data_IF_341431303090
#
_entry.id   IF_341431303090
#
_cell.length_a   1.000
_cell.length_b   1.000
_cell.length_c   1.000
_cell.angle_alpha   90.00
_cell.angle_beta   90.00
_cell.angle_gamma   90.00
#
_symmetry.space_group_name_H-M   'P 1'
#
loop_
_entity.id
_entity.type
_entity.pdbx_description
1 polymer ?
#
# COMPACT_ATOMS: atom_id res chain seq x y z
N UNK A 1 26.84 34.05 4.77
CA UNK A 1 26.09 32.97 4.74
C UNK A 1 26.41 32.09 5.06
N UNK A 2 26.25 31.38 6.43
CA UNK A 2 26.96 30.00 6.37
C UNK A 2 26.43 28.63 5.76
N UNK A 3 27.63 28.08 5.13
CA UNK A 3 27.22 27.40 4.64
C UNK A 3 26.63 25.63 5.17
N UNK A 4 25.76 24.97 4.66
CA UNK A 4 25.39 24.08 5.34
C UNK A 4 26.60 23.09 5.90
N UNK A 5 26.57 22.62 7.16
CA UNK A 5 27.63 21.69 7.32
C UNK A 5 27.94 20.35 5.82
N UNK A 6 28.71 19.59 5.34
CA UNK A 6 29.08 18.90 4.29
C UNK A 6 28.17 17.52 4.69
N UNK A 7 26.85 16.88 3.99
CA UNK A 7 26.47 16.07 3.91
C UNK A 7 27.34 14.52 4.81
N UNK A 8 27.13 13.91 5.49
CA UNK A 8 28.45 12.83 5.88
C UNK A 8 27.78 11.58 4.94
N UNK A 9 29.05 10.60 4.60
CA UNK A 9 28.58 9.27 4.18
C UNK A 9 27.53 8.81 4.15
N UNK A 10 27.49 8.75 5.87
CA UNK A 10 26.51 7.70 6.75
C UNK A 10 25.31 8.06 6.34
N UNK A 11 25.03 9.87 6.67
CA UNK A 11 23.94 10.08 5.99
C UNK A 11 22.84 9.81 4.77
N UNK A 12 24.04 10.23 3.86
CA UNK A 12 23.59 9.42 2.16
C UNK A 12 23.45 8.22 2.28
N UNK A 13 23.97 6.90 2.90
CA UNK A 13 24.10 5.81 2.92
C UNK A 13 22.33 5.65 3.98
N UNK A 14 22.00 5.98 4.69
CA UNK A 14 20.24 6.45 5.12
C UNK A 14 19.26 6.46 4.36
N UNK A 15 19.61 7.46 3.67
CA UNK A 15 19.19 8.29 3.02
C UNK A 15 18.52 6.92 1.42
N UNK A 16 19.45 6.46 1.01
CA UNK A 16 19.79 5.64 0.18
C UNK A 16 18.95 4.58 0.17
N UNK A 17 18.82 3.84 1.46
CA UNK A 17 18.54 2.66 2.50
C UNK A 17 16.58 3.06 2.13
N UNK A 18 16.23 4.19 3.11
CA UNK A 18 14.83 4.97 3.34
C UNK A 18 14.30 5.59 1.33
N UNK A 19 15.14 5.65 0.60
CA UNK A 19 14.32 5.54 -0.41
C UNK A 19 14.01 4.28 -1.58
N UNK A 20 14.96 3.30 -1.07
CA UNK A 20 14.42 1.89 -1.54
C UNK A 20 13.52 1.16 -1.12
N UNK A 21 13.53 1.35 0.29
CA UNK A 21 12.56 1.30 1.17
C UNK A 21 11.10 1.66 0.78
N UNK A 22 11.13 3.22 0.22
CA UNK A 22 9.84 3.45 -0.17
C UNK A 22 9.47 2.92 -1.68
N UNK A 23 10.27 2.70 -2.79
CA UNK A 23 10.32 2.51 -3.80
C UNK A 23 9.64 0.60 -3.48
N UNK A 24 9.95 -0.10 -2.26
CA UNK A 24 9.82 -1.09 -2.75
C UNK A 24 8.21 -1.38 -1.49
N UNK A 25 7.41 -0.03 -0.94
CA UNK A 25 6.32 -0.05 -0.54
C UNK A 25 5.41 0.33 -1.67
N UNK A 26 5.78 1.37 -2.52
CA UNK A 26 4.84 1.73 -3.61
C UNK A 26 4.74 0.75 -4.43
N UNK A 27 5.90 -0.45 -4.57
CA UNK A 27 5.79 -1.92 -5.48
C UNK A 27 4.38 -2.34 -5.25
N UNK A 28 4.37 -2.05 -3.50
CA UNK A 28 3.42 -3.31 -3.03
C UNK A 28 2.16 -3.04 -3.14
N UNK A 29 1.85 -1.34 -2.72
CA UNK A 29 0.93 -0.47 -3.36
C UNK A 29 0.46 -1.40 -4.48
N UNK A 30 1.22 -0.72 -5.69
CA UNK A 30 0.82 -1.56 -7.02
C UNK A 30 -0.25 -2.42 -7.35
N UNK A 31 0.59 -3.29 -6.84
CA UNK A 31 0.23 -4.77 -6.83
C UNK A 31 -1.26 -5.33 -6.07
N UNK A 32 -1.41 -4.46 -4.63
CA UNK A 32 -2.71 -4.16 -3.80
C UNK A 32 -3.72 -3.62 -5.03
N UNK A 33 -3.65 -2.12 -5.48
CA UNK A 33 -4.19 -1.58 -6.40
C UNK A 33 -4.98 -2.48 -7.33
N UNK A 34 -3.71 -2.98 -8.37
CA UNK A 34 -4.03 -4.34 -9.58
C UNK A 34 -5.13 -5.07 -8.97
N UNK A 35 -5.36 -5.90 -7.77
CA UNK A 35 -6.20 -6.80 -6.83
C UNK A 35 -7.68 -5.72 -6.94
N UNK A 36 -7.92 -4.79 -7.28
CA UNK A 36 -9.54 -4.22 -6.67
C UNK A 36 -9.57 -3.85 -7.59
N UNK A 37 -8.82 -3.97 -9.10
CA UNK A 37 -9.58 -3.60 -11.06
C UNK A 37 -10.81 -4.48 -10.58
N UNK A 38 -11.52 -4.12 -11.65
CA UNK A 38 -13.01 -4.91 -11.92
C UNK A 38 -12.32 -6.25 -12.82
N UNK A 39 -12.90 -7.23 -12.68
CA UNK A 39 -12.65 -8.84 -13.77
C UNK A 39 -12.94 -8.15 -15.02
N UNK A 40 -11.68 -8.52 -15.74
CA UNK A 40 -11.73 -7.95 -16.94
C UNK A 40 -10.97 -6.62 -17.88
N UNK A 41 -10.83 -5.50 -16.28
CA UNK A 41 -9.85 -4.80 -16.64
C UNK A 41 -8.80 -4.89 -17.18
N UNK A 42 -8.38 -4.71 -18.58
CA UNK A 42 -6.63 -4.93 -18.65
C UNK A 42 -5.93 -4.50 -17.84
N UNK A 43 -5.05 -5.40 -17.62
CA UNK A 43 -4.17 -5.24 -16.69
C UNK A 43 -2.75 -4.33 -16.77
N UNK A 44 -3.50 -3.13 -16.37
CA UNK A 44 -2.23 -2.01 -16.65
C UNK A 44 -1.62 -1.85 -15.75
N UNK A 45 -0.22 -2.22 -16.17
CA UNK A 45 1.47 -2.65 -15.60
C UNK A 45 1.16 -1.11 -15.38
N UNK A 46 0.54 0.20 -15.38
CA UNK A 46 0.42 1.63 -15.58
C UNK A 46 1.13 2.44 -13.92
N UNK A 47 1.41 3.38 -13.77
CA UNK A 47 1.86 3.93 -12.43
C UNK A 47 1.03 3.52 -11.55
N UNK A 48 0.90 3.58 -9.78
CA UNK A 48 0.22 3.39 -9.16
C UNK A 48 -1.38 4.68 -9.25
N UNK A 49 -0.83 5.85 -9.66
CA UNK A 49 -1.70 6.87 -9.92
C UNK A 49 -2.60 6.71 -11.18
N UNK A 50 -2.43 5.71 -12.05
CA UNK A 50 -3.09 5.54 -13.27
C UNK A 50 -4.38 4.62 -12.77
N UNK A 51 -3.66 3.70 -12.47
CA UNK A 51 -5.03 2.48 -11.13
C UNK A 51 -5.74 3.30 -10.49
N UNK A 52 -5.29 3.84 -9.40
CA UNK A 52 -6.07 5.16 -8.62
C UNK A 52 -7.07 6.08 -9.57
N UNK A 53 -6.29 6.55 -10.58
CA UNK A 53 -7.86 7.01 -11.30
C UNK A 53 -8.93 6.31 -11.76
N UNK A 54 -8.32 5.18 -12.72
CA UNK A 54 -9.53 4.31 -13.08
C UNK A 54 -10.51 3.88 -11.98
N UNK A 55 -10.01 3.31 -10.38
CA UNK A 55 -10.54 3.54 -9.34
C UNK A 55 -11.71 4.74 -9.26
N UNK A 56 -11.14 5.63 -9.54
CA UNK A 56 -12.08 6.97 -8.60
C UNK A 56 -12.98 6.77 -10.44
N UNK A 57 -12.84 6.94 -11.45
CA UNK A 57 -14.07 6.43 -12.74
C UNK A 57 -14.76 6.15 -12.72
N UNK A 58 -14.18 4.48 -11.97
CA UNK A 58 -15.26 3.43 -12.05
C UNK A 58 -16.70 3.79 -10.89
N UNK A 59 -15.80 4.48 -9.68
CA UNK A 59 -16.85 5.15 -8.94
C UNK A 59 -17.52 6.06 -8.85
N UNK A 60 -17.22 7.12 -10.33
CA UNK A 60 -18.03 8.15 -10.46
C UNK A 60 -19.13 7.31 -11.50
N UNK A 61 -18.68 6.38 -12.47
CA UNK A 61 -19.38 6.14 -13.20
C UNK A 61 -20.50 5.61 -12.73
N UNK A 62 -20.60 4.07 -11.46
CA UNK A 62 -21.29 3.47 -10.49
C UNK A 62 -22.33 4.56 -9.87
N UNK A 63 -21.80 5.59 -9.52
CA UNK A 63 -22.70 6.64 -8.47
C UNK A 63 -23.56 7.01 -10.04
N UNK A 64 -23.36 7.41 -11.22
CA UNK A 64 -23.98 7.77 -12.11
C UNK A 64 -24.97 6.75 -12.77
N UNK A 65 -24.43 5.90 -12.64
CA UNK A 65 -25.58 4.88 -13.18
C UNK A 65 -26.77 4.06 -11.83
N UNK A 66 -26.39 4.25 -10.68
CA UNK A 66 -27.75 4.55 -9.33
C UNK A 66 -28.30 5.76 -9.16
N UNK A 67 -27.81 7.03 -9.72
CA UNK A 67 -28.37 7.91 -9.58
C UNK A 67 -29.62 7.89 -10.92
N UNK A 68 -29.38 7.82 -11.99
CA UNK A 68 -30.07 7.13 -13.69
C UNK A 68 -31.47 6.19 -13.02
N UNK A 69 -30.64 4.92 -12.58
CA UNK A 69 -31.43 4.32 -12.25
C UNK A 69 -33.30 4.32 -10.95
N UNK A 70 -32.48 5.12 -10.00
CA UNK A 70 -33.52 6.10 -9.35
C UNK A 70 -34.15 7.02 -10.05
N UNK A 71 -33.93 7.81 -10.88
CA UNK A 71 -34.77 8.85 -11.69
C UNK A 71 -35.71 7.70 -12.36
N UNK A 72 -35.20 6.94 -13.01
CA UNK A 72 -35.90 6.03 -13.98
C UNK A 72 -37.42 5.40 -12.38
N UNK A 73 -37.09 4.92 -11.58
CA UNK A 73 -37.59 4.52 -10.52
C UNK A 73 -38.55 5.58 -10.07
N UNK A 74 -38.07 6.99 -10.07
CA UNK A 74 -38.94 7.79 -9.79
C UNK A 74 -39.90 8.11 -11.02
N UNK A 75 -39.97 8.45 -11.73
CA UNK A 75 -40.75 8.18 -13.12
C UNK A 75 -41.42 7.63 -13.38
N UNK A 76 -41.58 6.11 -12.98
CA UNK A 76 -42.35 4.84 -12.86
C UNK A 76 -43.30 5.27 -11.95
N UNK A 77 -42.69 5.66 -10.79
CA UNK A 77 -43.61 5.83 -9.68
C UNK A 77 -44.57 7.55 -9.64
N UNK A 78 -44.30 8.07 -10.28
CA UNK A 78 -45.06 9.08 -10.43
C UNK A 78 -46.18 8.66 -12.04
N UNK A 79 -45.52 8.30 -13.06
CA UNK A 79 -46.61 8.07 -13.60
C UNK A 79 -47.63 6.58 -12.77
N UNK A 80 -47.38 5.86 -12.31
CA UNK A 80 -47.97 4.97 -11.62
C UNK A 80 -48.91 5.93 -10.33
N UNK A 81 -48.85 7.08 -9.84
CA UNK A 81 -49.49 8.04 -9.12
C UNK A 81 -50.32 8.56 -9.85
N UNK A 82 -50.47 8.51 -10.91
CA UNK A 82 -51.33 9.14 -12.06
C UNK A 82 -52.88 8.15 -11.76
N UNK A 83 -52.15 7.01 -11.86
CA UNK A 83 -53.21 6.36 -12.16
C UNK A 83 -54.04 5.86 -11.18
N UNK A 84 -54.54 6.82 -9.84
CA UNK A 84 -54.93 5.96 -8.84
C UNK A 84 -55.14 7.06 -7.46
N UNK A 85 -56.07 7.27 -7.02
CA UNK A 85 -57.28 8.60 -6.46
C UNK A 85 -56.71 7.78 -4.76
N UNK A 86 -56.42 5.92 -4.39
CA UNK A 86 -56.49 5.50 -3.37
C UNK A 86 -55.54 6.78 -2.19
N UNK A 87 -56.19 6.88 -1.30
CA UNK A 87 -55.07 8.20 -0.39
C UNK A 87 -53.93 6.74 0.46
N UNK A 88 -54.00 5.59 0.65
CA UNK A 88 -53.27 5.10 0.84
C UNK A 88 -52.22 4.82 0.10
N UNK A 89 -52.37 4.44 -1.21
CA UNK A 89 -51.00 4.24 -2.32
C UNK A 89 -50.45 5.82 -3.01
N UNK A 90 -51.21 6.44 -1.92
CA UNK A 90 -50.69 8.09 -2.44
C UNK A 90 -49.92 8.67 -1.20
N UNK A 91 -50.10 8.08 -0.27
CA UNK A 91 -49.04 7.95 0.96
C UNK A 91 -47.74 7.01 1.03
N UNK A 92 -48.27 5.51 0.25
CA UNK A 92 -47.13 5.11 -0.11
C UNK A 92 -45.85 5.87 -1.26
N UNK A 93 -46.52 6.63 -1.90
CA UNK A 93 -45.92 7.13 -3.15
C UNK A 93 -44.86 8.52 -2.58
N UNK A 94 -45.60 9.08 -2.11
CA UNK A 94 -44.94 9.96 -0.94
C UNK A 94 -43.23 9.09 -0.42
N UNK A 95 -43.77 8.24 0.64
CA UNK A 95 -42.60 7.96 1.30
C UNK A 95 -41.99 7.35 -0.16
N UNK A 96 -41.58 6.42 -0.91
CA UNK A 96 -40.79 6.59 -2.10
C UNK A 96 -40.01 7.49 -2.85
N UNK A 97 -40.85 8.60 -3.17
CA UNK A 97 -39.92 10.22 -3.40
C UNK A 97 -38.84 10.62 -1.97
N UNK A 98 -39.87 10.37 -0.80
CA UNK A 98 -38.66 10.93 0.00
C UNK A 98 -37.41 9.53 0.30
N UNK A 99 -37.52 8.56 0.24
CA UNK A 99 -36.41 7.55 -0.65
C UNK A 99 -35.56 7.45 -1.28
N UNK A 100 -36.18 8.16 -2.87
CA UNK A 100 -35.70 8.82 -3.82
C UNK A 100 -34.87 10.13 -3.55
N UNK A 101 -35.18 10.86 -2.84
CA UNK A 101 -34.68 12.17 -2.50
C UNK A 101 -33.21 11.62 -1.66
N UNK A 102 -33.70 10.92 -0.52
CA UNK A 102 -32.63 10.70 0.51
C UNK A 102 -31.61 9.88 -0.49
N UNK A 103 -31.70 9.27 -1.25
CA UNK A 103 -30.34 8.66 -2.55
C UNK A 103 -29.48 9.51 -3.05
N UNK A 104 -30.57 10.57 -3.67
CA UNK A 104 -30.20 11.48 -4.23
C UNK A 104 -28.87 12.63 -3.49
N UNK A 105 -29.48 12.90 -2.52
CA UNK A 105 -28.55 13.94 -1.73
C UNK A 105 -26.97 12.63 -0.94
N UNK A 106 -27.47 11.59 -0.83
CA UNK A 106 -26.41 10.86 -0.27
C UNK A 106 -25.48 10.42 -1.27
N UNK A 107 -25.59 10.07 -2.59
CA UNK A 107 -24.62 10.47 -3.72
C UNK A 107 -24.20 11.74 -4.24
N UNK A 108 -24.88 12.86 -4.12
CA UNK A 108 -24.34 14.07 -4.52
C UNK A 108 -23.12 14.42 -3.59
N UNK A 109 -22.41 14.02 -2.49
CA UNK A 109 -21.73 13.78 -1.32
C UNK A 109 -20.58 12.91 -2.55
N UNK A 110 -20.52 12.03 -3.24
CA UNK A 110 -19.59 11.63 -3.68
C UNK A 110 -18.78 12.00 -4.96
N UNK A 111 -19.34 13.21 -5.05
CA UNK A 111 -18.94 14.81 -5.77
C UNK A 111 -17.65 15.22 -4.94
N UNK A 112 -18.15 15.43 -3.90
CA UNK A 112 -17.01 16.36 -2.89
C UNK A 112 -15.97 15.22 -2.31
N UNK A 113 -16.06 13.82 -2.34
CA UNK A 113 -15.02 13.01 -2.06
C UNK A 113 -14.58 12.45 -3.40
N UNK A 114 -14.57 12.50 -4.53
CA UNK A 114 -13.96 12.38 -6.01
C UNK A 114 -13.18 13.00 -6.45
N UNK A 115 -13.74 14.70 -5.88
CA UNK A 115 -12.59 15.64 -5.87
C UNK A 115 -11.76 15.81 -4.90
N UNK A 116 -12.01 15.11 -3.62
CA UNK A 116 -10.79 15.01 -2.32
C UNK A 116 -9.90 13.78 -2.86
N UNK A 117 -10.47 12.73 -3.05
CA UNK A 117 -9.40 11.35 -3.29
C UNK A 117 -8.80 12.42 -5.16
N UNK A 118 -9.11 12.48 -5.71
CA UNK A 118 -8.23 12.96 -7.23
C UNK A 118 -7.23 14.15 -6.62
N UNK A 119 -7.16 15.00 -5.65
CA UNK A 119 -6.27 15.20 -5.36
C UNK A 119 -5.07 14.57 -4.50
N UNK A 120 -5.60 13.50 -3.92
CA UNK A 120 -4.64 12.39 -3.24
C UNK A 120 -4.20 12.45 -4.11
N UNK A 121 -4.56 11.69 -5.54
CA UNK A 121 -4.16 11.13 -5.94
C UNK A 121 -2.86 11.84 -6.99
N UNK A 122 -3.08 12.93 -7.45
CA UNK A 122 -2.33 13.91 -7.53
C UNK A 122 -1.15 14.45 -7.01
N UNK A 123 -1.18 13.99 -5.68
CA UNK A 123 0.02 14.24 -4.48
C UNK A 123 0.79 13.12 -4.45
N UNK A 124 0.35 11.96 -4.81
CA UNK A 124 1.12 10.60 -5.09
C UNK A 124 1.66 10.75 -6.17
N UNK A 125 1.43 10.74 -7.05
CA UNK A 125 1.87 11.22 -8.81
C UNK A 125 3.15 12.26 -8.47
N UNK A 126 3.34 12.81 -7.96
CA UNK A 126 4.34 13.78 -7.41
C UNK A 126 5.31 13.01 -6.99
N UNK A 127 4.67 12.30 -6.20
CA UNK A 127 5.87 11.23 -5.17
C UNK A 127 6.34 10.27 -5.79
N UNK A 128 5.77 9.35 -6.06
CA UNK A 128 6.06 8.58 -7.59
C UNK A 128 7.01 9.04 -8.63
N UNK A 129 6.84 10.09 -9.14
CA UNK A 129 7.53 10.66 -10.26
C UNK A 129 9.10 10.85 -9.72
N UNK A 130 8.99 11.82 -8.20
CA UNK A 130 9.76 11.94 -7.82
C UNK A 130 10.76 10.73 -7.39
N UNK A 131 10.54 9.80 -7.08
CA UNK A 131 11.26 8.12 -6.33
C UNK A 131 11.80 7.69 -7.79
N UNK A 132 10.86 7.94 -8.61
CA UNK A 132 11.26 7.12 -9.97
C UNK A 132 12.61 8.06 -10.59
N UNK A 133 12.56 9.44 -10.38
CA UNK A 133 13.64 10.26 -10.97
C UNK A 133 15.20 9.73 -10.10
N UNK A 134 15.10 9.91 -8.46
CA UNK A 134 15.65 9.27 -8.05
C UNK A 134 16.33 8.10 -8.42
N UNK A 135 15.70 7.41 -7.94
CA UNK A 135 16.47 6.20 -8.89
C UNK A 135 16.70 5.91 -10.06
N UNK A 136 16.55 6.38 -10.78
CA UNK A 136 17.35 6.41 -12.08
C UNK A 136 18.28 7.21 -12.51
N UNK A 137 18.52 8.27 -11.38
CA UNK A 137 19.58 9.50 -11.29
C UNK A 137 20.87 8.47 -10.71
N UNK A 138 20.21 7.26 -9.65
CA UNK A 138 21.21 6.31 -8.41
C UNK A 138 22.02 5.07 -9.75
N UNK A 139 21.41 4.82 -10.62
CA UNK A 139 21.76 3.73 -11.54
C UNK A 139 21.35 2.29 -10.59
N UNK A 140 21.47 1.60 -11.50
CA UNK A 140 21.19 0.15 -11.02
C UNK A 140 22.14 -0.62 -10.16
N UNK A 141 23.35 0.03 -10.91
CA UNK A 141 24.40 -0.91 -9.69
C UNK A 141 24.38 -0.48 -8.20
N UNK A 142 24.35 0.97 -7.92
CA UNK A 142 24.61 1.06 -6.84
C UNK A 142 22.66 1.00 -6.15
N UNK A 143 21.59 0.61 -7.44
CA UNK A 143 20.43 0.58 -6.59
C UNK A 143 20.72 -1.37 -5.57
N UNK A 144 21.34 -1.95 -6.75
CA UNK A 144 21.79 -3.22 -6.40
C UNK A 144 22.28 -3.38 -5.13
N UNK A 145 23.16 -3.09 -4.78
CA UNK A 145 24.15 -2.95 -3.86
C UNK A 145 23.44 -2.50 -2.81
N UNK A 146 22.18 -1.42 -2.74
CA UNK A 146 21.53 -0.91 -1.50
C UNK A 146 20.59 -2.35 -1.12
N UNK A 147 20.04 -2.72 -2.09
CA UNK A 147 19.03 -3.82 -2.09
C UNK A 147 19.44 -5.37 -1.34
N UNK A 148 21.02 -5.14 -1.69
CA UNK A 148 21.83 -5.99 -0.91
C UNK A 148 22.07 -6.15 0.35
N UNK A 149 22.55 -5.07 0.78
CA UNK A 149 22.77 -4.54 2.00
C UNK A 149 21.20 -4.35 3.11
N UNK A 150 20.45 -4.02 2.08
CA UNK A 150 19.06 -4.16 3.02
C UNK A 150 18.70 -5.51 3.76
N UNK A 151 18.68 -6.51 2.34
CA UNK A 151 18.73 -7.99 2.45
C UNK A 151 19.71 -9.04 3.61
N UNK A 152 20.64 -8.49 3.55
CA UNK A 152 21.73 -8.60 4.74
C UNK A 152 21.34 -8.34 6.01
N UNK A 153 21.13 -7.03 6.50
CA UNK A 153 20.68 -6.86 7.40
C UNK A 153 19.58 -7.50 8.23
N UNK A 154 18.70 -7.63 7.05
CA UNK A 154 17.18 -8.76 7.81
C UNK A 154 17.77 -10.01 7.87
N UNK A 155 19.21 -10.89 7.53
CA UNK A 155 19.68 -12.03 7.92
C UNK A 155 20.37 -12.04 9.33
N UNK A 156 20.19 -11.62 10.31
CA UNK A 156 21.33 -11.52 11.48
C UNK A 156 21.75 -12.71 11.95
N UNK A 157 21.10 -14.28 11.47
CA UNK A 157 21.55 -15.24 11.59
C UNK A 157 22.54 -16.04 10.80
N UNK A 158 22.26 -15.26 9.24
CA UNK A 158 24.01 -15.80 8.51
C UNK A 158 25.16 -15.45 8.72
N UNK A 159 24.98 -14.62 9.84
CA UNK A 159 26.41 -14.10 10.61
C UNK A 159 27.16 -15.64 11.75
N UNK A 160 25.82 -16.34 11.89
CA UNK A 160 26.00 -17.49 13.03
C UNK A 160 25.73 -18.61 11.85
N UNK A 161 25.89 -19.02 11.00
CA UNK A 161 26.41 -19.78 9.74
C UNK A 161 27.39 -19.87 9.49
N UNK A 162 28.43 -20.36 10.29
CA UNK A 162 29.67 -20.68 10.49
C UNK A 162 29.62 -22.26 10.28
N UNK A 163 29.97 -22.56 9.14
CA UNK A 163 29.41 -24.10 8.39
C UNK A 163 30.25 -25.12 9.30
N UNK A 164 30.34 -26.42 9.22
CA UNK A 164 31.31 -27.21 9.64
C UNK A 164 32.66 -26.91 9.56
N UNK A 165 33.01 -26.88 10.77
CA UNK A 165 34.69 -26.43 10.60
C UNK A 165 35.52 -27.37 9.69
N UNK A 166 36.14 -27.00 9.01
CA UNK A 166 37.38 -27.58 8.53
C UNK A 166 38.18 -28.36 8.83
N UNK A 167 38.77 -29.88 8.39
CA UNK A 167 39.69 -30.65 9.53
C UNK A 167 40.64 -30.18 9.98
N UNK A 168 40.66 -30.12 11.27
CA UNK A 168 41.56 -29.51 11.77
C UNK A 168 41.67 -28.07 12.62
N UNK A 169 40.68 -27.59 12.35
CA UNK A 169 40.21 -26.14 12.52
C UNK A 169 38.40 -26.67 14.21
N UNK A 170 38.73 -27.22 14.27
CA UNK A 170 37.71 -27.32 15.74
C UNK A 170 38.43 -27.28 16.67
N UNK A 171 37.41 -26.91 17.36
CA UNK A 171 37.90 -26.65 19.13
C UNK A 171 38.55 -28.29 19.62
N UNK A 172 39.59 -28.09 19.99
CA UNK A 172 40.41 -29.61 20.44
C UNK A 172 39.30 -29.66 21.19
N UNK A 173 39.48 -31.45 21.82
CA UNK A 173 39.03 -31.88 23.10
C UNK A 173 39.46 -31.53 24.31
N UNK A 174 40.80 -31.12 24.09
CA UNK A 174 41.92 -30.91 25.54
C UNK A 174 41.41 -29.71 25.63
N UNK A 175 40.84 -28.49 25.07
CA UNK A 175 39.94 -27.10 25.02
C UNK A 175 38.93 -26.92 25.83
N UNK A 176 37.95 -28.45 25.41
CA UNK A 176 36.81 -28.41 25.94
C UNK A 176 36.89 -29.35 27.14
N UNK A 177 37.72 -30.28 27.39
CA UNK A 177 38.32 -30.63 28.93
C UNK A 177 38.93 -29.67 29.94
N UNK A 178 39.23 -28.80 29.29
CA UNK A 178 40.09 -27.79 30.09
C UNK A 178 39.21 -26.88 30.63
N UNK A 179 38.14 -26.23 29.94
CA UNK A 179 36.76 -26.19 30.29
C UNK A 179 35.58 -26.66 31.20
N UNK A 180 36.08 -28.33 31.39
CA UNK A 180 35.10 -28.80 31.87
C UNK A 180 35.91 -29.76 33.08
N UNK A 181 37.34 -29.40 33.66
CA UNK A 181 37.98 -30.25 34.33
C UNK A 181 37.19 -30.43 35.65
N UNK A 182 37.38 -31.65 36.16
CA UNK A 182 36.05 -32.69 37.29
C UNK A 182 36.46 -31.61 38.86
N UNK A 183 37.64 -30.65 38.70
CA UNK A 183 38.23 -29.94 40.08
C UNK A 183 37.03 -28.76 39.92
N UNK A 184 36.86 -28.50 39.00
CA UNK A 184 35.90 -27.08 39.43
C UNK A 184 34.54 -27.54 39.06
N UNK A 185 34.10 -28.67 38.53
CA UNK A 185 32.62 -28.89 38.83
C UNK A 185 32.29 -29.64 40.16
N UNK A 186 33.05 -30.33 40.91
CA UNK A 186 33.20 -30.70 42.34
C UNK A 186 33.09 -29.78 43.44
N UNK A 187 33.78 -28.21 42.84
CA UNK A 187 33.66 -27.33 43.68
C UNK A 187 32.35 -26.34 43.47
N UNK A 188 31.95 -27.00 42.68
CA UNK A 188 30.33 -25.99 42.43
C UNK A 188 29.26 -26.91 43.13
N UNK A 189 29.27 -28.58 43.39
CA UNK A 189 28.45 -29.02 43.83
C UNK A 189 28.78 -30.10 45.29
N UNK A 190 29.84 -29.29 45.64
CA UNK A 190 30.78 -29.84 47.09
C UNK A 190 30.31 -29.15 48.24
#
# INVERSE_FOLDING_TARGET
>A
MPSSPPVSAQDLLILKREMVGLFGHLQRIRKELAALNPPGAPDHFGSMSEQLDEIIHATEGATNTIMESVEGVDTLMNDARALTEDPKLKAIFDAVTDKVNMVFEACSFQDITGQRVTKVVNSMKFVEERINSIIITWGRDELTKVVVELKEEKDPDKKLLNGPQLPGQGVAQADVDKMFNQDDIDKLFG
#
